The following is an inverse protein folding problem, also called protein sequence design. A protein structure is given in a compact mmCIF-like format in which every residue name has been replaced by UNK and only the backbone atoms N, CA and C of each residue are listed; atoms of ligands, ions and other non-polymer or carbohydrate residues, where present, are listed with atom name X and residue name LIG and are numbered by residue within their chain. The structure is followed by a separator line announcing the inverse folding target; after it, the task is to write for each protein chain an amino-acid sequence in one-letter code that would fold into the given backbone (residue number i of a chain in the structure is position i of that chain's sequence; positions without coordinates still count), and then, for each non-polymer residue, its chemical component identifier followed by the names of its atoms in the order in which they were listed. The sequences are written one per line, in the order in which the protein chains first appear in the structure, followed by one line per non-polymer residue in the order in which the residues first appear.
data_IF_837280836090
#
_entry.id   IF_837280836090
#
_cell.length_a   1.000
_cell.length_b   1.000
_cell.length_c   1.000
_cell.angle_alpha   90.00
_cell.angle_beta   90.00
_cell.angle_gamma   90.00
#
_symmetry.space_group_name_H-M   'P 1'
#
loop_
_entity.id
_entity.type
_entity.pdbx_description
1 polymer ?
#
# COMPACT_ATOMS: atom_id res chain seq x y z
N UNK A 1 0.22 -23.58 9.78
CA UNK A 1 -1.10 -24.65 10.66
C UNK A 1 -2.05 -24.46 11.63
N UNK A 2 -1.29 -23.99 12.79
CA UNK A 2 -1.98 -24.20 14.17
C UNK A 2 -2.90 -22.78 14.00
N UNK A 3 -2.45 -21.92 13.37
CA UNK A 3 -3.86 -20.77 12.90
C UNK A 3 -4.55 -21.09 12.21
N UNK A 4 -4.28 -22.14 11.00
CA UNK A 4 -5.86 -22.44 10.39
C UNK A 4 -6.29 -24.00 11.08
N UNK A 5 -5.70 -24.42 12.23
CA UNK A 5 -6.55 -25.49 12.96
C UNK A 5 -7.43 -24.90 14.34
N UNK A 6 -6.88 -24.11 14.90
CA UNK A 6 -7.13 -23.49 16.28
C UNK A 6 -8.44 -22.15 16.06
N UNK A 7 -8.06 -21.23 15.03
CA UNK A 7 -9.67 -19.77 14.58
C UNK A 7 -10.14 -20.51 13.45
N UNK A 8 -11.46 -20.18 13.81
CA UNK A 8 -12.44 -20.61 12.42
C UNK A 8 -12.00 -19.74 10.94
N UNK A 9 -10.70 -19.94 11.06
CA UNK A 9 -9.48 -19.85 9.32
C UNK A 9 -10.79 -20.83 8.50
N UNK A 10 -11.89 -20.63 8.06
CA UNK A 10 -12.47 -20.88 6.44
C UNK A 10 -11.76 -21.34 5.92
N UNK A 11 -10.55 -21.40 5.76
CA UNK A 11 -8.57 -21.65 4.91
C UNK A 11 -8.19 -22.69 4.81
N UNK A 12 -8.46 -23.60 4.05
CA UNK A 12 -7.57 -25.05 4.03
C UNK A 12 -5.86 -24.76 4.08
N UNK A 13 -5.29 -26.21 5.18
CA UNK A 13 -4.00 -26.12 5.20
C UNK A 13 -3.40 -25.87 3.61
N UNK A 14 -3.32 -26.66 2.66
CA UNK A 14 -3.03 -26.31 1.31
C UNK A 14 -3.10 -24.34 0.74
N UNK A 15 -4.53 -24.14 1.23
CA UNK A 15 -4.30 -22.98 0.59
C UNK A 15 -3.56 -22.02 0.78
N UNK A 16 -2.70 -21.96 2.63
CA UNK A 16 -1.64 -21.59 3.15
C UNK A 16 -0.63 -21.60 2.72
N UNK A 17 -0.25 -23.05 1.46
CA UNK A 17 0.84 -23.73 0.80
C UNK A 17 1.04 -22.90 0.08
N UNK A 18 -0.36 -23.12 -1.04
CA UNK A 18 -0.32 -22.05 -2.16
C UNK A 18 -0.49 -20.52 -2.00
N UNK A 19 -0.06 -19.81 -0.77
CA UNK A 19 -0.18 -18.32 -0.44
C UNK A 19 1.35 -18.67 -0.54
N UNK A 20 1.98 -19.09 0.04
CA UNK A 20 3.33 -19.10 0.80
C UNK A 20 4.21 -19.40 -0.47
N UNK A 21 4.00 -20.14 -1.68
CA UNK A 21 4.43 -20.44 -2.97
C UNK A 21 4.29 -19.59 -3.88
N UNK A 22 2.94 -18.97 -4.03
CA UNK A 22 2.92 -17.57 -4.98
C UNK A 22 3.83 -16.41 -4.48
N UNK A 23 3.77 -16.45 -3.01
CA UNK A 23 4.75 -15.17 -2.36
C UNK A 23 6.18 -15.75 -3.03
N UNK A 24 6.44 -16.91 -2.60
CA UNK A 24 8.28 -17.34 -2.96
C UNK A 24 8.71 -16.78 -4.65
N UNK A 25 7.67 -17.11 -5.42
CA UNK A 25 7.40 -17.35 -7.45
C UNK A 25 7.65 -15.47 -7.02
N UNK A 26 6.51 -15.14 -6.60
CA UNK A 26 6.51 -13.10 -7.02
C UNK A 26 7.52 -12.66 -6.19
N UNK A 27 8.24 -12.96 -5.18
CA UNK A 27 9.71 -12.33 -4.54
C UNK A 27 10.67 -11.58 -5.51
N UNK A 28 10.89 -12.80 -6.48
CA UNK A 28 12.23 -12.60 -7.18
C UNK A 28 11.79 -11.25 -8.22
N UNK A 29 10.72 -11.46 -9.40
CA UNK A 29 10.38 -10.35 -10.05
C UNK A 29 10.17 -9.15 -9.53
N UNK A 30 9.07 -8.73 -8.16
CA UNK A 30 8.82 -7.91 -7.74
C UNK A 30 9.93 -7.04 -7.11
N UNK A 31 11.09 -7.69 -6.72
CA UNK A 31 12.40 -7.60 -6.35
C UNK A 31 13.35 -6.79 -7.14
N UNK A 32 12.98 -7.42 -8.37
CA UNK A 32 13.82 -6.81 -9.36
C UNK A 32 13.38 -5.48 -9.79
N UNK A 33 12.07 -5.18 -9.76
CA UNK A 33 10.94 -3.92 -10.08
C UNK A 33 11.77 -2.97 -9.09
N UNK A 34 11.81 -3.36 -7.94
CA UNK A 34 11.68 -2.74 -6.24
C UNK A 34 13.24 -2.01 -6.66
N UNK A 35 14.37 -2.95 -7.04
CA UNK A 35 15.81 -2.92 -7.18
C UNK A 35 16.17 -1.73 -8.27
N UNK A 36 15.42 -1.37 -9.43
CA UNK A 36 15.45 -0.69 -10.64
C UNK A 36 14.99 0.46 -10.13
N UNK A 37 13.59 0.54 -9.72
CA UNK A 37 12.53 1.83 -9.85
C UNK A 37 12.57 2.30 -8.38
N UNK A 38 13.10 1.38 -7.31
CA UNK A 38 12.74 1.96 -5.91
C UNK A 38 11.36 1.74 -5.34
N UNK A 39 10.83 1.32 -6.02
CA UNK A 39 9.58 1.13 -5.82
C UNK A 39 8.69 -0.35 -5.47
N UNK A 40 7.79 -0.53 -4.98
CA UNK A 40 7.05 -2.00 -4.67
C UNK A 40 5.57 -2.12 -4.84
N UNK A 41 5.70 -2.90 -6.06
CA UNK A 41 4.51 -2.76 -6.53
C UNK A 41 3.68 -3.87 -5.43
N UNK A 42 2.29 -3.56 -5.26
CA UNK A 42 1.60 -3.65 -4.62
C UNK A 42 0.58 -4.84 -5.38
N UNK A 43 1.27 -6.69 -4.92
CA UNK A 43 0.18 -7.48 -5.07
C UNK A 43 -0.89 -8.36 -4.85
N UNK A 44 -1.53 -6.87 -3.74
CA UNK A 44 -2.57 -7.07 -3.02
C UNK A 44 -4.32 -8.05 -3.89
N UNK A 45 -4.45 -7.79 -4.26
CA UNK A 45 -5.42 -7.51 -5.80
C UNK A 45 -5.44 -8.76 -6.44
N UNK A 46 -4.42 -9.56 -6.79
CA UNK A 46 -4.01 -10.23 -7.21
C UNK A 46 -3.71 -11.75 -6.40
N UNK A 47 -3.48 -11.37 -5.23
CA UNK A 47 -3.62 -12.60 -4.16
C UNK A 47 -4.48 -12.67 -4.00
N UNK A 48 -5.49 -11.92 -3.93
CA UNK A 48 -7.71 -11.77 -3.37
C UNK A 48 -7.66 -12.19 -4.67
N UNK A 49 -7.54 -11.93 -5.59
CA UNK A 49 -8.21 -12.31 -7.22
C UNK A 49 -8.27 -14.06 -7.40
N UNK A 50 -7.30 -14.52 -7.07
CA UNK A 50 -6.56 -16.24 -7.36
C UNK A 50 -7.28 -16.43 -5.95
N UNK A 51 -7.34 -16.15 -4.66
CA UNK A 51 -7.82 -16.94 -3.51
C UNK A 51 -9.32 -16.77 -3.77
N UNK A 52 -10.38 -15.82 -4.30
CA UNK A 52 -11.61 -15.95 -4.58
C UNK A 52 -11.91 -16.56 -5.38
N UNK A 53 -10.99 -17.43 -6.45
CA UNK A 53 -11.33 -18.18 -7.63
C UNK A 53 -11.07 -19.50 -7.05
N UNK A 54 -10.62 -19.97 -5.81
CA UNK A 54 -10.05 -21.06 -5.48
C UNK A 54 -10.85 -21.60 -4.46
N UNK A 55 -11.22 -20.51 -3.71
CA UNK A 55 -12.45 -20.38 -2.63
C UNK A 55 -13.73 -19.29 -2.30
N UNK A 56 -14.48 -19.67 -3.39
CA UNK A 56 -15.85 -18.88 -3.50
C UNK A 56 -16.32 -18.30 -2.00
N UNK A 57 -16.69 -17.44 -1.48
CA UNK A 57 -17.65 -17.09 -0.42
C UNK A 57 -17.07 -17.33 0.88
N UNK A 58 -15.59 -17.11 0.88
CA UNK A 58 -15.26 -17.10 1.85
C UNK A 58 -14.34 -15.87 2.21
N UNK A 59 -14.79 -14.88 2.77
CA UNK A 59 -14.03 -13.53 3.08
C UNK A 59 -12.91 -13.55 4.17
N UNK A 60 -13.02 -14.47 4.96
CA UNK A 60 -11.95 -14.46 6.27
C UNK A 60 -10.78 -15.41 5.33
N UNK A 61 -11.41 -16.52 4.81
CA UNK A 61 -10.20 -16.83 4.01
C UNK A 61 -9.36 -16.24 3.31
N UNK A 62 -10.09 -15.56 2.42
CA UNK A 62 -9.16 -14.58 1.43
C UNK A 62 -8.16 -13.62 2.39
N UNK A 63 -8.68 -12.87 3.37
CA UNK A 63 -7.82 -12.37 4.62
C UNK A 63 -6.33 -12.90 4.65
N UNK A 64 -6.43 -14.22 4.74
CA UNK A 64 -5.12 -14.97 5.50
C UNK A 64 -4.61 -15.32 4.51
N UNK A 65 -5.16 -15.78 3.06
CA UNK A 65 -4.52 -15.81 1.89
C UNK A 65 -3.29 -15.10 1.17
N UNK A 66 -4.45 -13.44 1.64
CA UNK A 66 -3.40 -12.35 0.96
C UNK A 66 -2.18 -11.79 2.20
N UNK A 67 -2.41 -12.11 3.37
CA UNK A 67 -1.88 -11.42 4.70
C UNK A 67 -0.37 -12.67 4.05
N UNK A 68 -0.64 -13.79 3.88
CA UNK A 68 0.62 -14.95 3.96
C UNK A 68 1.37 -15.07 2.32
N UNK A 69 0.34 -14.33 1.32
CA UNK A 69 0.79 -13.88 0.44
C UNK A 69 1.58 -13.22 -0.36
N UNK A 70 1.05 -11.74 0.35
CA UNK A 70 1.54 -10.58 -0.12
C UNK A 70 2.14 -10.13 1.17
N UNK A 71 2.12 -9.57 2.61
CA UNK A 71 2.81 -9.66 3.63
C UNK A 71 4.05 -9.61 3.53
N UNK A 72 4.21 -11.13 3.57
CA UNK A 72 4.99 -11.75 4.06
C UNK A 72 6.19 -11.52 2.77
N UNK A 73 5.95 -11.67 1.35
CA UNK A 73 6.87 -10.92 0.44
C UNK A 73 7.33 -10.06 0.78
N UNK A 74 6.23 -8.82 1.16
CA UNK A 74 6.94 -7.24 1.63
C UNK A 74 7.65 -7.25 2.53
N UNK A 75 7.51 -8.12 3.43
CA UNK A 75 8.63 -8.11 4.45
C UNK A 75 9.76 -8.98 4.34
N UNK A 76 9.51 -9.75 3.40
CA UNK A 76 10.90 -10.55 2.65
C UNK A 76 11.59 -9.36 2.03
N UNK A 77 11.53 -8.53 0.83
CA UNK A 77 12.23 -7.63 0.32
C UNK A 77 12.38 -6.65 1.16
N UNK A 78 12.37 -6.42 1.91
CA UNK A 78 12.46 -5.10 3.21
C UNK A 78 13.95 -5.71 3.70
N UNK A 79 13.82 -7.30 4.48
CA UNK A 79 14.69 -8.24 4.92
C UNK A 79 15.89 -7.81 3.59
N UNK A 80 16.01 -8.05 2.95
CA UNK A 80 16.68 -8.38 1.84
C UNK A 80 17.68 -7.06 1.59
N UNK A 81 16.95 -5.68 1.49
CA UNK A 81 17.14 -4.37 1.48
C UNK A 81 17.81 -4.20 2.81
N UNK A 82 17.55 -4.50 3.66
CA UNK A 82 18.41 -4.24 4.93
C UNK A 82 19.79 -5.42 5.09
N UNK A 83 19.44 -6.37 4.85
CA UNK A 83 20.49 -7.19 4.44
C UNK A 83 22.02 -6.56 3.52
N UNK A 84 21.03 -5.90 2.22
CA UNK A 84 22.15 -5.66 1.33
C UNK A 84 22.80 -4.61 1.91
N UNK A 85 21.93 -3.54 2.82
CA UNK A 85 22.64 -2.34 3.34
C UNK A 85 23.95 -2.77 4.73
N UNK A 86 23.28 -3.72 5.18
CA UNK A 86 24.64 -4.15 6.11
C UNK A 86 25.46 -4.71 5.75
N UNK A 87 25.84 -5.27 4.43
CA UNK A 87 26.76 -5.56 3.76
C UNK A 87 27.35 -4.33 3.51
N UNK A 88 27.10 -3.24 2.98
CA UNK A 88 27.77 -2.47 2.36
C UNK A 88 28.59 -2.33 3.90
N UNK A 89 27.95 -1.68 5.24
CA UNK A 89 28.36 -1.01 6.18
C UNK A 89 29.30 -2.50 7.33
N UNK A 90 29.77 -3.71 6.42
CA UNK A 90 30.27 -4.95 6.84
C UNK A 90 29.92 -5.38 8.53
N UNK A 91 28.68 -5.04 8.42
CA UNK A 91 27.96 -5.94 9.71
C UNK A 91 27.85 -7.56 9.40
N UNK A 92 28.12 -8.28 9.55
CA UNK A 92 28.02 -9.66 10.19
C UNK A 92 26.41 -9.89 9.91
N UNK A 93 26.13 -10.75 8.82
CA UNK A 93 24.87 -11.39 8.46
C UNK A 93 24.39 -11.94 9.24
N UNK A 94 24.52 -12.87 10.26
CA UNK A 94 24.20 -13.28 11.72
C UNK A 94 23.67 -12.13 12.56
N UNK A 95 24.50 -11.71 12.92
CA UNK A 95 24.04 -10.10 13.29
C UNK A 95 22.80 -9.27 13.18
N UNK A 96 22.98 -9.30 11.54
CA UNK A 96 21.73 -8.34 10.87
C UNK A 96 20.80 -8.94 11.73
N UNK A 97 20.56 -10.60 10.63
CA UNK A 97 19.23 -11.48 11.09
C UNK A 97 18.95 -11.23 12.27
N UNK A 98 19.18 -11.53 13.39
CA UNK A 98 19.08 -11.36 14.81
C UNK A 98 18.85 -10.27 15.48
N UNK A 99 19.02 -9.24 14.74
CA UNK A 99 18.86 -7.67 14.86
C UNK A 99 17.50 -7.82 14.87
N UNK A 100 16.91 -8.06 13.03
CA UNK A 100 15.88 -7.91 12.55
C UNK A 100 14.30 -8.65 12.33
N UNK A 101 15.16 -10.30 13.17
CA UNK A 101 14.38 -10.76 13.54
C UNK A 101 13.29 -10.73 15.21
N UNK A 102 14.63 -9.89 16.17
CA UNK A 102 14.41 -9.39 17.39
C UNK A 102 13.16 -8.05 17.07
N UNK A 103 13.69 -7.03 16.20
CA UNK A 103 12.64 -6.16 15.86
C UNK A 103 11.20 -6.10 15.51
N UNK A 104 11.42 -7.42 14.79
CA UNK A 104 9.58 -7.75 14.06
C UNK A 104 9.34 -8.18 14.76
N UNK A 105 9.67 -9.16 16.33
CA UNK A 105 9.06 -10.01 17.14
C UNK A 105 8.41 -8.66 17.95
N UNK A 106 9.41 -7.75 18.43
CA UNK A 106 8.62 -6.55 19.34
C UNK A 106 7.91 -5.78 18.99
N UNK A 107 8.02 -5.51 17.30
CA UNK A 107 7.17 -4.58 16.51
C UNK A 107 5.71 -5.39 16.50
N UNK A 108 5.50 -6.85 16.20
CA UNK A 108 4.59 -7.33 16.60
C UNK A 108 3.56 -7.39 17.60
N UNK A 109 4.17 -7.72 18.85
CA UNK A 109 3.92 -7.44 20.24
C UNK A 109 3.57 -6.13 20.32
N UNK A 110 3.97 -4.51 20.31
CA UNK A 110 3.65 -3.31 20.45
C UNK A 110 2.39 -3.10 19.52
N UNK A 111 3.00 -3.83 18.79
CA UNK A 111 1.22 -3.47 17.25
C UNK A 111 0.04 -3.93 17.85
N UNK A 112 0.18 -4.86 18.17
CA UNK A 112 -0.94 -5.84 18.57
C UNK A 112 -1.50 -5.24 19.98
N UNK A 113 -0.40 -5.07 20.81
CA UNK A 113 -0.93 -4.18 22.00
C UNK A 113 -1.39 -2.95 22.22
N UNK A 114 -1.18 -2.21 21.64
CA UNK A 114 -1.55 -0.53 20.57
C UNK A 114 -2.94 -1.21 19.97
N UNK A 115 -2.48 -1.79 19.22
CA UNK A 115 -4.54 -1.86 18.83
C UNK A 115 -5.67 -2.25 19.95
N UNK A 116 -5.24 -3.53 20.42
CA UNK A 116 -6.11 -3.76 21.71
C UNK A 116 -6.42 -2.55 22.50
N UNK A 117 -5.10 -1.51 22.77
CA UNK A 117 -5.88 -0.55 23.68
C UNK A 117 -6.78 0.47 22.97
N UNK A 118 -6.50 0.77 21.73
CA UNK A 118 -7.04 2.13 20.70
C UNK A 118 -8.53 1.21 20.48
N UNK A 119 -9.07 0.18 20.61
CA UNK A 119 -10.32 -0.71 20.06
C UNK A 119 -10.98 -0.46 21.72
N UNK A 120 -10.17 -0.78 22.83
CA UNK A 120 -10.62 -1.11 24.09
C UNK A 120 -11.38 0.53 24.18
N UNK A 121 -10.32 1.87 24.27
CA UNK A 121 -10.46 3.25 24.63
C UNK A 121 -11.35 3.78 23.53
N UNK A 122 -11.42 3.86 21.93
CA UNK A 122 -12.17 4.71 21.67
C UNK A 122 -12.95 3.64 20.32
N UNK A 123 -14.01 2.16 21.02
CA UNK A 123 -14.20 1.04 20.03
C UNK A 123 -16.03 2.39 19.69
N UNK A 124 -16.48 3.04 20.29
CA UNK A 124 -17.85 4.01 19.96
C UNK A 124 -17.46 4.71 18.80
N UNK A 125 -16.78 5.73 18.42
CA UNK A 125 -15.76 5.98 17.36
C UNK A 125 -15.47 5.48 16.06
N UNK A 126 -14.57 4.44 16.67
CA UNK A 126 -14.48 3.41 15.52
C UNK A 126 -15.60 2.72 14.71
N UNK A 127 -16.61 2.34 15.66
CA UNK A 127 -17.50 2.43 15.28
C UNK A 127 -18.74 2.86 14.01
N UNK A 128 -18.90 3.95 14.34
CA UNK A 128 -19.35 4.95 14.06
C UNK A 128 -20.65 5.33 14.84
N UNK A 129 -20.86 4.67 16.20
CA UNK A 129 -22.40 5.07 16.73
C UNK A 129 -22.37 6.36 17.66
N UNK A 130 -20.65 6.98 18.07
CA UNK A 130 -20.31 8.41 18.18
C UNK A 130 -19.53 8.97 17.13
N UNK A 131 -20.21 10.23 16.68
CA UNK A 131 -19.43 11.24 15.82
C UNK A 131 -18.54 12.09 16.95
N UNK A 132 -17.22 11.65 15.64
CA UNK A 132 -15.84 11.76 16.83
C UNK A 132 -15.46 13.67 16.38
N UNK A 133 -15.79 14.39 17.87
CA UNK A 133 -15.29 15.77 17.57
C UNK A 133 -14.26 16.31 17.19
N UNK A 134 -13.31 15.71 17.43
CA UNK A 134 -11.91 15.58 16.91
C UNK A 134 -11.85 15.25 15.63
N UNK A 135 -12.40 14.53 14.47
CA UNK A 135 -12.37 13.68 13.48
C UNK A 135 -11.35 13.05 12.88
N UNK A 136 -10.56 12.79 13.57
CA UNK A 136 -9.34 12.52 13.73
C UNK A 136 -9.14 10.82 13.73
N UNK A 137 -9.86 10.16 14.53
CA UNK A 137 -10.27 8.54 14.76
C UNK A 137 -10.95 8.36 13.68
N UNK A 138 -10.66 7.95 13.01
CA UNK A 138 -11.51 7.24 11.74
C UNK A 138 -10.97 5.40 11.21
N UNK A 139 -11.99 4.69 11.23
CA UNK A 139 -11.84 3.42 11.01
C UNK A 139 -11.43 3.11 9.80
N UNK A 140 -10.90 4.13 8.79
CA UNK A 140 -10.85 4.15 7.22
C UNK A 140 -9.98 3.10 6.57
N UNK A 141 -8.90 2.42 6.88
CA UNK A 141 -8.00 1.69 6.44
C UNK A 141 -8.83 0.14 6.64
N UNK A 142 -9.32 0.25 8.27
CA UNK A 142 -9.67 -1.50 8.60
C UNK A 142 -11.17 -1.57 7.46
N UNK A 143 -11.49 -0.57 7.39
CA UNK A 143 -13.05 -0.98 6.34
C UNK A 143 -12.84 -0.91 5.16
N UNK A 144 -11.70 -0.49 4.61
CA UNK A 144 -10.97 -0.67 2.97
C UNK A 144 -10.83 -1.91 3.45
N UNK A 145 -9.94 -2.36 3.90
CA UNK A 145 -9.42 -3.47 4.09
C UNK A 145 -11.07 -4.89 4.31
N UNK A 146 -12.00 -4.39 5.24
CA UNK A 146 -12.89 -5.68 5.05
C UNK A 146 -13.78 -5.43 3.75
N UNK A 147 -14.05 -4.17 3.60
CA UNK A 147 -14.65 -4.57 2.15
C UNK A 147 -14.04 -4.92 0.55
N UNK A 148 -12.67 -4.86 1.04
CA UNK A 148 -12.13 -5.26 -0.04
C UNK A 148 -12.18 -6.94 0.09
N UNK A 149 -12.33 -7.15 1.04
CA UNK A 149 -12.41 -8.89 1.53
C UNK A 149 -13.62 -9.33 1.26
N UNK A 150 -14.86 -9.07 1.27
CA UNK A 150 -16.52 -8.90 0.74
C UNK A 150 -16.08 -8.58 -0.32
N UNK A 151 -15.66 -7.73 -1.41
CA UNK A 151 -15.78 -7.92 -2.69
C UNK A 151 -15.06 -9.16 -3.12
N UNK A 152 -13.96 -9.68 -2.87
CA UNK A 152 -12.89 -10.24 -3.55
C UNK A 152 -13.26 -11.81 -3.13
N UNK A 153 -13.24 -11.91 -1.66
CA UNK A 153 -13.74 -12.98 -1.06
C UNK A 153 -15.52 -13.81 -0.56
N UNK A 154 -16.29 -12.48 -0.91
CA UNK A 154 -17.54 -13.67 -0.69
C UNK A 154 -17.80 -13.64 -1.66
N UNK A 155 -18.28 -12.14 -2.47
CA UNK A 155 -18.84 -12.22 -3.55
C UNK A 155 -17.98 -12.71 -4.69
N UNK A 156 -16.68 -12.94 -4.76
CA UNK A 156 -15.87 -13.73 -5.47
C UNK A 156 -15.61 -13.07 -6.85
N UNK A 157 -14.60 -12.87 -7.70
CA UNK A 157 -14.05 -12.57 -8.53
C UNK A 157 -15.23 -13.41 -10.04
N UNK A 158 -15.17 -14.47 -10.19
CA UNK A 158 -16.35 -15.18 -10.98
C UNK A 158 -17.91 -14.60 -10.94
N UNK A 159 -18.12 -13.67 -9.70
CA UNK A 159 -19.62 -13.30 -9.72
C UNK A 159 -19.54 -12.05 -10.54
N UNK A 160 -18.94 -11.12 -9.51
CA UNK A 160 -18.08 -9.63 -10.01
C UNK A 160 -17.48 -9.23 -11.46
N UNK A 161 -16.49 -9.99 -11.89
CA UNK A 161 -16.30 -10.07 -13.15
C UNK A 161 -16.55 -11.24 -14.34
N UNK A 162 -17.77 -11.90 -14.06
CA UNK A 162 -18.40 -12.91 -14.90
C UNK A 162 -19.08 -12.37 -15.81
N UNK A 163 -19.25 -13.57 -16.78
CA UNK A 163 -20.01 -13.13 -18.34
C UNK A 163 -21.16 -12.19 -17.76
N UNK A 164 -21.61 -10.93 -18.47
CA UNK A 164 -22.95 -10.58 -17.93
C UNK A 164 -22.52 -9.41 -16.80
N UNK A 165 -21.79 -9.24 -16.42
CA UNK A 165 -21.53 -7.97 -14.94
C UNK A 165 -21.03 -6.66 -15.55
N UNK A 166 -21.37 -5.75 -15.42
CA UNK A 166 -20.51 -4.40 -15.48
C UNK A 166 -19.08 -4.29 -15.48
N UNK A 167 -18.39 -5.28 -14.79
CA UNK A 167 -16.87 -4.97 -14.68
C UNK A 167 -16.00 -5.86 -15.18
N UNK A 168 -16.83 -6.91 -16.17
CA UNK A 168 -16.30 -7.80 -17.03
C UNK A 168 -15.09 -7.32 -18.04
N UNK A 169 -15.45 -5.79 -18.11
CA UNK A 169 -14.35 -5.66 -19.46
C UNK A 169 -12.97 -5.26 -18.40
N UNK A 170 -12.81 -4.86 -17.28
CA UNK A 170 -11.48 -4.98 -16.24
C UNK A 170 -10.90 -5.92 -16.34
N UNK A 171 -11.55 -7.21 -16.95
CA UNK A 171 -10.29 -7.82 -17.23
C UNK A 171 -9.54 -7.68 -18.20
N UNK A 172 -9.97 -7.19 -19.20
CA UNK A 172 -8.98 -6.59 -20.14
C UNK A 172 -7.71 -5.57 -20.07
N UNK A 173 -7.67 -5.25 -18.81
CA UNK A 173 -7.05 -4.44 -17.81
C UNK A 173 -5.45 -5.63 -17.95
N UNK A 174 -5.76 -6.76 -18.15
CA UNK A 174 -4.26 -7.27 -17.24
C UNK A 174 -3.52 -7.80 -18.70
N UNK A 175 -4.67 -8.37 -20.04
CA UNK A 175 -4.09 -7.82 -21.49
C UNK A 175 -3.50 -6.81 -21.80
N UNK A 176 -4.20 -5.84 -21.49
CA UNK A 176 -3.58 -4.48 -21.66
C UNK A 176 -1.99 -4.26 -21.00
N UNK A 177 -1.94 -4.56 -19.90
CA UNK A 177 -0.75 -4.30 -18.88
C UNK A 177 0.19 -5.62 -19.64
N UNK A 178 -0.63 -6.74 -20.17
CA UNK A 178 1.11 -7.26 -20.83
C UNK A 178 1.01 -7.02 -21.83
N UNK A 179 0.34 -6.57 -22.73
CA UNK A 179 0.76 -6.02 -24.25
C UNK A 179 1.17 -4.44 -24.04
N UNK A 180 1.12 -3.42 -23.09
CA UNK A 180 1.97 -2.14 -23.15
C UNK A 180 3.33 -2.21 -23.15
N UNK A 181 3.82 -2.55 -22.45
CA UNK A 181 5.63 -3.14 -22.53
C UNK A 181 5.80 -3.26 -24.11
N UNK A 182 4.84 -3.62 -25.18
CA UNK A 182 5.19 -3.73 -26.18
C UNK A 182 5.02 -2.85 -27.16
N UNK A 183 4.33 -2.37 -27.62
CA UNK A 183 4.58 -0.78 -27.67
C UNK A 183 5.61 0.06 -27.66
N UNK A 184 6.09 0.01 -26.50
CA UNK A 184 6.99 1.22 -25.91
C UNK A 184 8.53 0.50 -26.39
N UNK A 185 8.64 -0.84 -26.48
CA UNK A 185 9.73 -1.55 -26.94
C UNK A 185 9.83 -1.26 -28.14
N UNK A 186 8.93 -1.38 -28.60
CA UNK A 186 9.21 -1.32 -30.71
C UNK A 186 9.31 0.19 -30.86
N UNK A 187 8.75 0.64 -29.75
CA UNK A 187 9.37 2.39 -30.35
C UNK A 187 10.77 3.19 -29.88
N UNK A 188 10.98 2.25 -28.73
CA UNK A 188 13.03 1.82 -28.31
C UNK A 188 13.29 1.99 -29.72
N UNK A 189 13.31 0.72 -30.26
CA UNK A 189 13.48 0.12 -31.28
C UNK A 189 13.45 1.18 -32.16
N UNK A 190 13.20 1.56 -32.65
CA UNK A 190 12.61 2.17 -33.76
C UNK A 190 13.27 4.04 -33.56
N UNK A 191 13.21 4.26 -32.43
CA UNK A 191 13.73 5.82 -32.23
C UNK A 191 14.78 5.86 -30.89
N UNK A 192 16.30 4.82 -30.94
CA UNK A 192 16.85 5.09 -30.11
C UNK A 192 17.70 6.25 -29.19
N UNK A 193 17.46 7.24 -30.20
CA UNK A 193 17.95 8.91 -29.14
C UNK A 193 16.44 9.65 -28.56
N UNK A 194 15.21 8.68 -28.87
CA UNK A 194 14.47 9.50 -27.55
C UNK A 194 14.31 8.89 -25.90
N UNK A 195 15.24 8.33 -25.80
CA UNK A 195 15.26 7.55 -24.64
C UNK A 195 14.43 7.12 -23.69
N UNK A 196 13.46 6.22 -24.97
CA UNK A 196 12.41 5.50 -23.96
C UNK A 196 12.63 4.29 -23.12
N UNK A 197 13.67 3.80 -23.00
CA UNK A 197 14.05 3.17 -21.86
C UNK A 197 13.87 3.61 -20.23
N UNK A 198 13.67 4.52 -20.44
CA UNK A 198 13.20 5.50 -19.33
C UNK A 198 11.29 5.34 -18.90
N UNK A 199 10.86 4.84 -19.61
CA UNK A 199 9.02 4.59 -19.38
C UNK A 199 9.52 2.76 -18.72
N UNK A 200 8.53 3.24 -17.69
CA UNK A 200 8.72 2.27 -16.72
C UNK A 200 7.29 1.82 -16.65
N UNK A 201 6.54 1.35 -17.42
CA UNK A 201 4.79 1.12 -17.74
C UNK A 201 4.32 0.36 -16.15
N UNK A 202 4.97 -0.52 -15.43
CA UNK A 202 4.53 -1.14 -14.19
C UNK A 202 4.30 0.05 -13.49
N UNK A 203 5.31 0.97 -12.92
CA UNK A 203 5.72 2.22 -12.59
C UNK A 203 4.12 3.21 -12.65
N UNK A 204 3.99 3.34 -14.16
CA UNK A 204 2.52 4.36 -14.01
C UNK A 204 1.33 3.29 -13.47
N UNK A 205 1.53 2.20 -14.34
CA UNK A 205 0.24 1.82 -13.92
C UNK A 205 -0.10 1.24 -12.32
N UNK A 206 1.36 1.13 -11.55
CA UNK A 206 1.23 1.28 -10.39
C UNK A 206 0.35 2.82 -9.88
N UNK A 207 1.15 3.80 -10.09
CA UNK A 207 0.52 5.08 -9.96
C UNK A 207 -1.09 5.46 -10.13
N UNK A 208 -1.89 4.85 -11.43
CA UNK A 208 -2.81 4.93 -11.38
C UNK A 208 -3.89 4.45 -10.34
N UNK A 209 -3.40 2.73 -10.02
CA UNK A 209 -4.01 2.34 -8.98
C UNK A 209 -4.21 2.76 -7.55
N UNK A 210 -3.95 4.57 -7.42
CA UNK A 210 -4.31 4.83 -6.12
C UNK A 210 -5.54 5.66 -6.22
N UNK A 211 -5.93 5.48 -7.59
CA UNK A 211 -7.46 6.53 -7.48
C UNK A 211 -8.17 5.11 -8.18
N UNK A 212 -9.29 5.32 -7.24
CA UNK A 212 -9.73 6.35 -6.28
C UNK A 212 -9.95 5.37 -5.20
N UNK A 213 -8.71 5.75 -4.30
CA UNK A 213 -9.24 5.13 -2.78
C UNK A 213 -8.25 6.01 -1.85
N UNK A 214 -7.48 7.28 -2.06
CA UNK A 214 -6.80 8.16 -1.16
C UNK A 214 -7.10 9.10 -1.80
N UNK A 215 -6.76 10.06 -0.81
CA UNK A 215 -6.92 11.30 -0.44
C UNK A 215 -6.12 12.11 -1.35
N UNK A 216 -6.35 13.16 -2.23
CA UNK A 216 -5.71 13.56 -3.59
C UNK A 216 -4.55 14.25 -3.12
N UNK A 217 -5.25 14.85 -1.90
CA UNK A 217 -4.39 16.43 -1.45
C UNK A 217 -2.60 16.18 -1.89
N UNK A 218 -1.73 14.78 -1.18
CA UNK A 218 -1.05 14.62 -1.49
C UNK A 218 -0.14 14.54 -3.33
N UNK A 219 -1.13 13.95 -3.78
CA UNK A 219 -0.77 13.85 -5.48
C UNK A 219 -0.33 15.27 -6.15
N UNK A 220 -0.45 16.43 -5.71
CA UNK A 220 -0.05 17.68 -6.57
C UNK A 220 1.07 18.07 -5.87
N UNK A 221 1.28 18.26 -4.42
CA UNK A 221 2.25 18.75 -3.53
C UNK A 221 3.48 17.70 -3.63
N UNK A 222 3.22 16.46 -3.69
CA UNK A 222 4.16 15.23 -3.97
C UNK A 222 4.98 15.34 -6.10
N UNK A 223 3.88 15.46 -6.41
CA UNK A 223 4.45 15.26 -7.42
C UNK A 223 5.30 17.11 -7.78
N UNK A 224 5.05 17.95 -7.01
CA UNK A 224 5.78 19.39 -7.05
C UNK A 224 7.17 19.49 -6.52
N UNK A 225 7.02 18.75 -5.33
CA UNK A 225 7.79 17.85 -4.44
C UNK A 225 9.07 17.22 -5.45
N UNK A 226 9.06 16.00 -6.54
CA UNK A 226 8.99 15.30 -7.18
C UNK A 226 10.04 16.26 -8.44
N UNK A 227 9.16 17.08 -8.95
CA UNK A 227 9.77 17.69 -9.68
C UNK A 227 10.82 18.96 -9.80
N UNK A 228 10.68 19.55 -8.54
CA UNK A 228 11.62 20.28 -7.64
C UNK A 228 12.62 19.63 -7.54
N UNK A 229 12.58 18.08 -6.83
CA UNK A 229 13.66 17.62 -6.74
C UNK A 229 14.02 16.86 -7.96
N UNK A 230 13.49 15.70 -8.50
CA UNK A 230 14.00 14.96 -9.70
C UNK A 230 14.49 15.97 -11.34
N UNK A 231 13.34 16.66 -10.96
CA UNK A 231 14.14 17.74 -12.52
C UNK A 231 14.81 19.21 -12.65
N UNK A 232 14.78 19.85 -11.59
CA UNK A 232 14.93 21.22 -11.26
C UNK A 232 16.50 21.06 -10.78
N UNK A 233 16.47 20.03 -9.07
CA UNK A 233 17.66 20.36 -8.39
C UNK A 233 18.62 19.36 -9.35
N UNK A 234 18.18 17.95 -9.62
CA UNK A 234 18.81 17.16 -10.45
C UNK A 234 19.57 17.62 -11.61
N UNK A 235 19.20 18.68 -12.99
CA UNK A 235 19.50 19.40 -13.69
C UNK A 235 20.44 20.37 -13.59
N UNK A 236 20.26 21.27 -12.34
CA UNK A 236 20.58 22.68 -12.65
C UNK A 236 21.89 22.69 -11.35
N UNK A 237 21.53 22.33 -10.18
CA UNK A 237 22.15 21.56 -9.01
C UNK A 237 22.65 20.49 -8.80
N UNK A 238 23.26 19.76 -9.81
CA UNK A 238 23.79 18.33 -9.41
C UNK A 238 24.54 17.84 -8.01
N UNK A 239 25.67 18.47 -8.07
CA UNK A 239 26.58 18.84 -6.55
C UNK A 239 25.58 18.85 -5.68
N UNK A 240 24.70 19.27 -5.31
CA UNK A 240 23.87 19.73 -4.22
C UNK A 240 23.04 18.47 -4.09
N UNK A 241 22.18 17.71 -5.38
CA UNK A 241 21.10 16.86 -4.90
C UNK A 241 22.46 15.83 -4.82
N UNK A 242 23.17 15.23 -5.29
CA UNK A 242 23.81 14.57 -4.67
C UNK A 242 24.09 13.96 -3.47
N UNK A 243 24.71 15.29 -2.58
CA UNK A 243 24.86 15.45 -1.32
C UNK A 243 24.13 15.56 -0.47
N UNK A 244 22.78 16.27 -0.68
CA UNK A 244 21.97 16.93 0.37
C UNK A 244 20.60 15.90 0.02
N UNK A 245 20.03 15.47 -1.13
CA UNK A 245 18.93 14.95 -1.29
C UNK A 245 18.69 13.43 -0.45
N UNK A 246 19.53 12.61 -0.24
CA UNK A 246 19.06 11.36 1.03
C UNK A 246 18.95 12.10 1.94
N UNK A 247 20.29 12.68 2.90
CA UNK A 247 19.60 13.34 3.97
C UNK A 247 18.68 14.17 3.84
N UNK A 248 18.21 15.01 3.05
CA UNK A 248 16.89 15.86 3.04
C UNK A 248 15.26 15.06 3.28
N UNK A 249 15.70 13.98 2.32
CA UNK A 249 14.40 12.83 2.12
C UNK A 249 14.30 12.76 3.51
N UNK A 250 15.19 12.09 3.94
CA UNK A 250 15.35 11.42 5.78
C UNK A 250 14.76 12.12 6.57
N UNK A 251 15.44 13.52 6.08
CA UNK A 251 14.66 14.52 7.17
C UNK A 251 13.02 14.81 7.14
N UNK A 252 12.80 14.74 5.39
CA UNK A 252 11.51 14.96 5.55
C UNK A 252 10.40 13.92 6.30
N UNK A 253 10.98 12.64 5.86
CA UNK A 253 9.96 11.06 6.53
C UNK A 253 10.30 11.92 8.01
N UNK A 254 11.29 11.64 8.47
CA UNK A 254 11.28 12.10 10.58
C UNK A 254 10.42 13.55 11.03
N UNK A 255 10.27 14.47 9.83
CA UNK A 255 9.94 15.99 10.43
C UNK A 255 8.55 15.35 10.12
N UNK A 256 8.11 14.69 9.40
CA UNK A 256 6.25 14.65 9.55
C UNK A 256 5.74 13.55 10.00
N UNK A 257 6.90 12.40 10.91
CA UNK A 257 6.28 11.70 11.42
C UNK A 257 5.95 12.62 13.02
N UNK A 258 7.29 13.19 13.35
CA UNK A 258 7.37 14.23 14.79
C UNK A 258 5.95 15.17 14.54
N UNK A 259 5.84 15.86 13.50
CA UNK A 259 4.74 16.85 13.26
C UNK A 259 3.65 16.26 13.41
N UNK A 260 3.31 14.98 12.72
CA UNK A 260 1.97 14.02 12.97
C UNK A 260 1.76 14.08 14.92
N UNK A 261 2.77 13.47 15.21
CA UNK A 261 2.80 12.87 16.63
C UNK A 261 1.98 14.98 16.90
N UNK A 262 3.19 15.50 17.47
CA UNK A 262 2.53 16.63 17.59
C UNK A 262 1.41 17.10 17.47
N UNK A 263 0.83 16.84 16.36
CA UNK A 263 -0.44 17.71 15.91
C UNK A 263 -1.62 16.78 17.08
N UNK A 264 -1.47 15.46 16.77
CA UNK A 264 -2.01 14.26 17.01
C UNK A 264 -2.09 14.28 19.24
N UNK A 265 -0.91 14.78 19.48
CA UNK A 265 -1.30 14.95 21.24
C UNK A 265 -2.04 16.36 21.46
N UNK A 266 -1.62 17.42 20.79
CA UNK A 266 -1.66 18.52 21.01
C UNK A 266 -3.20 18.97 20.72
N UNK A 267 -3.65 18.38 19.53
CA UNK A 267 -5.39 18.65 19.29
C UNK A 267 -5.99 17.09 19.62
N UNK A 268 -5.41 16.59 19.93
CA UNK A 268 -6.80 15.77 20.64
C UNK A 268 -6.42 15.54 22.38
N UNK A 269 -5.27 15.78 22.78
CA UNK A 269 -4.85 15.94 24.39
C UNK A 269 -5.51 16.85 25.40
N UNK A 270 -4.97 18.14 24.41
CA UNK A 270 -4.85 18.83 25.32
C UNK A 270 -6.02 20.05 25.15
N UNK A 271 -6.23 20.66 23.59
CA UNK A 271 -6.86 21.51 23.30
C UNK A 271 -8.20 21.09 22.92
N UNK A 272 -8.97 19.71 22.39
CA UNK A 272 -10.10 18.90 22.04
C UNK A 272 -10.87 19.72 20.72
N UNK A 273 -10.13 20.69 20.03
CA UNK A 273 -10.47 21.48 19.20
C UNK A 273 -11.37 20.91 17.74
N UNK A 274 -12.36 20.76 17.54
CA UNK A 274 -13.43 20.84 16.62
C UNK A 274 -12.75 21.07 15.07
N UNK A 275 -12.38 20.12 14.07
CA UNK A 275 -11.73 20.80 12.95
C UNK A 275 -12.50 21.69 11.97
N UNK A 276 -12.19 22.75 11.43
CA UNK A 276 -12.43 23.59 10.81
C UNK A 276 -13.14 22.97 9.59
N UNK A 277 -14.37 23.41 9.37
CA UNK A 277 -15.36 23.26 7.68
C UNK A 277 -14.73 24.03 6.93
N UNK A 278 -14.00 24.06 5.80
CA UNK A 278 -13.59 24.96 4.70
C UNK A 278 -14.17 24.54 3.50
N UNK A 279 -13.52 25.44 1.99
CA UNK A 279 -13.73 25.03 1.04
C UNK A 279 -13.61 23.59 0.64
N UNK A 280 -12.19 23.36 1.14
CA UNK A 280 -11.77 21.76 0.64
C UNK A 280 -12.24 20.41 1.58
N UNK A 281 -13.07 20.91 2.59
CA UNK A 281 -13.48 19.61 3.64
C UNK A 281 -14.81 19.94 3.92
N UNK A 282 -15.26 18.42 4.01
CA UNK A 282 -16.47 18.30 3.77
C UNK A 282 -16.89 17.70 6.04
N UNK A 283 -17.51 18.15 6.22
CA UNK A 283 -17.87 17.16 7.90
C UNK A 283 -18.49 15.79 7.66
N UNK A 284 -18.98 15.57 6.82
CA UNK A 284 -19.76 14.33 6.60
C UNK A 284 -19.44 13.24 6.16
N UNK A 285 -18.16 13.55 5.25
CA UNK A 285 -17.06 12.29 4.17
C UNK A 285 -15.72 12.68 5.40
N UNK A 286 -15.81 13.20 6.22
CA UNK A 286 -14.02 13.03 6.45
C UNK A 286 -13.40 12.77 5.82
N UNK A 287 -13.21 14.00 4.70
CA UNK A 287 -12.38 13.92 2.99
C UNK A 287 -12.56 15.12 2.48
N UNK A 288 -11.71 15.25 1.03
CA UNK A 288 -11.78 16.36 0.35
C UNK A 288 -12.81 16.67 -0.06
N UNK A 289 -13.37 17.51 -0.47
CA UNK A 289 -14.64 18.14 -0.63
C UNK A 289 -14.80 17.44 -2.14
N UNK A 290 -15.66 16.45 -2.54
CA UNK A 290 -15.94 16.24 -3.77
C UNK A 290 -17.18 16.35 -4.43
N UNK A 291 -17.46 17.11 -5.30
CA UNK A 291 -18.48 17.63 -5.51
C UNK A 291 -19.50 16.50 -6.73
N UNK A 292 -20.70 16.16 -6.17
CA UNK A 292 -21.21 14.58 -6.87
C UNK A 292 -21.47 15.22 -8.31
N UNK A 293 -21.26 14.37 -9.45
CA UNK A 293 -21.36 14.80 -10.46
C UNK A 293 -23.21 14.71 -10.93
N UNK A 294 -23.63 15.95 -11.01
CA UNK A 294 -24.93 16.30 -10.87
C UNK A 294 -26.29 15.57 -12.00
N UNK A 295 -25.27 14.79 -12.68
CA UNK A 295 -25.85 13.76 -13.57
C UNK A 295 -26.06 11.97 -13.02
N UNK A 296 -25.83 11.42 -11.89
CA UNK A 296 -25.78 10.50 -11.41
C UNK A 296 -26.59 10.60 -10.02
N UNK A 297 -27.64 10.77 -10.24
CA UNK A 297 -28.92 10.47 -9.25
C UNK A 297 -29.93 9.77 -9.73
#
# INVERSE_FOLDING_TARGET
MILCSVSGSHLPWYGLLLAVGLACVMVLPIGIIQAISNNQVGLNVVTEMICGYIFPGRPIANVYFKCYGYMAMHQCLAFVSDLKLGHYMKIPPKAMFAAQLWGTIVGAFINYWLLQLIIAAKRPFLDGTMKDPTGQWTGYRSQVFNTASIVWGLIGPGKTFGQGSIYHPLLWGFLLGFLAPVPIYLLHKRYPKAKFHLITIPLICNGLGLLPGTYTNFIISGFVAAFLSQYWAFRYHRKWWNKYNYPLSAAFDSAAQIVTMFIFFFFNVMFQADFPEWYGNNAQTQGERCFPDPHKM
#
